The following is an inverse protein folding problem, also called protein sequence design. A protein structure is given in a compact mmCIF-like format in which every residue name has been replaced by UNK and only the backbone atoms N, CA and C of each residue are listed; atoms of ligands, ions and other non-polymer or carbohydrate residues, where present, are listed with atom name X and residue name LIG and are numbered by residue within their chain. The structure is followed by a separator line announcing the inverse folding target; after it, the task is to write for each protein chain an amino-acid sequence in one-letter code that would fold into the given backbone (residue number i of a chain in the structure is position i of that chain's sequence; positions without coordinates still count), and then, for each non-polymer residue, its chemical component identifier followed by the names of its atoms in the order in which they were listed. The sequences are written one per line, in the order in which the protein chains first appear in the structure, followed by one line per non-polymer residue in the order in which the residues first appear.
data_IF_653583874245
#
_entry.id   IF_653583874245
#
_cell.length_a   1.000
_cell.length_b   1.000
_cell.length_c   1.000
_cell.angle_alpha   90.00
_cell.angle_beta   90.00
_cell.angle_gamma   90.00
#
_symmetry.space_group_name_H-M   'P 1'
#
loop_
_entity.id
_entity.type
_entity.pdbx_description
1 polymer ?
#
# COMPACT_ATOMS: atom_id res chain seq x y z
N UNK A 1 -6.39 0.91 32.86
CA UNK A 1 -7.31 0.30 32.18
C UNK A 1 -7.17 1.26 31.01
N UNK A 2 -5.93 0.31 30.31
CA UNK A 2 -5.29 1.82 29.35
C UNK A 2 -5.89 1.32 28.08
N UNK A 3 -5.56 2.09 27.30
CA UNK A 3 -6.42 1.94 25.92
C UNK A 3 -6.43 1.74 24.95
N UNK A 4 -7.36 0.41 25.15
CA UNK A 4 -7.04 -0.12 23.86
C UNK A 4 -7.44 0.27 22.63
N UNK A 5 -8.26 1.08 22.48
CA UNK A 5 -8.64 2.04 21.14
C UNK A 5 -7.62 2.79 20.68
N UNK A 6 -6.07 2.33 20.53
CA UNK A 6 -5.55 2.79 19.51
C UNK A 6 -5.87 2.90 17.88
N UNK A 7 -7.07 3.43 18.00
CA UNK A 7 -7.16 3.20 16.28
C UNK A 7 -5.97 3.96 15.27
N UNK A 8 -5.65 3.39 14.23
CA UNK A 8 -4.48 3.81 13.35
C UNK A 8 -4.71 5.03 12.68
N UNK A 9 -5.01 5.95 12.83
CA UNK A 9 -5.02 7.57 12.53
C UNK A 9 -4.83 8.36 14.58
N UNK A 10 -5.64 7.54 15.43
CA UNK A 10 -5.21 8.02 16.87
C UNK A 10 -3.43 7.96 17.12
N UNK A 11 -2.57 7.39 16.62
CA UNK A 11 -1.26 6.93 16.27
C UNK A 11 -0.69 8.51 16.55
N UNK A 12 -1.50 9.16 15.45
CA UNK A 12 -0.88 10.82 14.73
C UNK A 12 -1.74 12.08 15.86
N UNK A 13 -2.50 11.25 16.72
CA UNK A 13 -3.33 12.58 17.28
C UNK A 13 -3.11 12.34 19.11
N UNK A 14 -2.03 11.64 19.67
CA UNK A 14 -1.59 11.57 20.81
C UNK A 14 -0.83 13.46 21.52
N UNK A 15 -1.79 14.34 21.14
CA UNK A 15 -1.92 15.43 22.34
C UNK A 15 -3.25 16.37 21.61
N UNK A 16 -4.61 15.83 21.89
CA UNK A 16 -5.58 16.52 21.66
C UNK A 16 -6.86 15.90 22.37
N UNK A 17 -7.03 15.65 23.94
CA UNK A 17 -8.05 15.23 24.98
C UNK A 17 -9.19 16.70 24.68
N UNK A 18 -10.40 16.55 24.14
CA UNK A 18 -11.65 16.71 24.88
C UNK A 18 -12.65 16.70 23.88
N UNK A 19 -13.82 15.43 24.33
CA UNK A 19 -15.11 15.77 24.62
C UNK A 19 -16.35 16.31 23.42
N UNK A 20 -16.95 15.06 22.92
CA UNK A 20 -18.47 15.24 23.58
C UNK A 20 -19.28 14.14 23.04
N UNK A 21 -20.83 14.06 23.96
CA UNK A 21 -21.22 12.37 23.85
C UNK A 21 -22.73 12.93 22.96
N UNK A 22 -23.13 11.65 22.99
CA UNK A 22 -24.98 11.33 22.91
C UNK A 22 -25.27 10.53 21.44
N UNK A 23 -25.83 9.58 22.21
CA UNK A 23 -27.48 8.53 21.41
C UNK A 23 -27.58 8.86 20.27
N UNK A 24 -28.09 7.46 19.40
CA UNK A 24 -28.44 6.36 20.08
C UNK A 24 -29.45 5.85 18.72
N UNK A 25 -29.78 4.41 18.56
CA UNK A 25 -31.58 4.08 17.77
C UNK A 25 -31.24 3.88 16.28
N UNK A 26 -31.62 3.19 15.44
CA UNK A 26 -32.18 1.78 15.71
C UNK A 26 -33.02 0.75 14.04
N UNK A 27 -32.98 -0.23 14.18
CA UNK A 27 -33.74 -0.83 13.40
C UNK A 27 -33.22 -1.25 11.37
N UNK A 28 -34.04 -2.29 11.02
CA UNK A 28 -34.30 -3.76 11.16
C UNK A 28 -34.47 -3.96 9.57
N UNK A 29 -34.40 -5.49 9.23
CA UNK A 29 -35.42 -6.24 8.53
C UNK A 29 -34.36 -7.67 8.06
N UNK A 30 -34.95 -8.59 8.21
CA UNK A 30 -35.01 -10.82 8.06
C UNK A 30 -35.01 -10.37 6.52
N UNK A 31 -34.03 -11.57 6.07
CA UNK A 31 -34.75 -12.58 5.56
C UNK A 31 -34.13 -13.86 5.70
N UNK A 32 -34.34 -15.15 5.70
CA UNK A 32 -34.44 -16.81 6.10
C UNK A 32 -34.18 -17.67 4.33
N UNK A 33 -33.31 -18.31 4.30
CA UNK A 33 -33.60 -19.72 3.83
C UNK A 33 -32.36 -20.98 3.80
N UNK A 34 -32.76 -21.66 3.82
CA UNK A 34 -31.92 -23.22 3.83
C UNK A 34 -32.61 -24.29 2.98
N UNK A 35 -31.55 -25.32 3.11
CA UNK A 35 -30.78 -26.18 2.43
C UNK A 35 -31.33 -27.17 1.11
N UNK A 36 -30.02 -27.58 0.53
CA UNK A 36 -30.41 -28.68 -0.42
C UNK A 36 -28.75 -29.64 0.04
N UNK A 37 -29.63 -30.81 -0.06
CA UNK A 37 -28.26 -31.91 0.22
C UNK A 37 -28.54 -33.33 -0.96
N UNK A 38 -27.03 -34.09 -0.91
CA UNK A 38 -26.96 -35.47 -1.70
C UNK A 38 -26.82 -35.03 -3.25
N UNK A 39 -25.78 -35.86 -4.17
CA UNK A 39 -25.32 -37.21 -3.57
C UNK A 39 -23.83 -36.97 -4.25
N UNK A 40 -23.04 -37.89 -4.10
CA UNK A 40 -22.53 -39.50 -4.39
C UNK A 40 -22.78 -40.29 -5.62
N UNK A 41 -21.86 -41.14 -6.20
CA UNK A 41 -20.76 -41.45 -5.78
C UNK A 41 -19.78 -42.31 -7.19
N UNK A 42 -18.32 -42.42 -6.42
CA UNK A 42 -17.60 -43.54 -7.45
C UNK A 42 -17.14 -43.25 -9.37
N UNK A 43 -15.95 -43.86 -9.54
CA UNK A 43 -15.12 -44.66 -9.29
C UNK A 43 -14.18 -44.44 -9.91
N UNK A 44 -12.76 -44.84 -9.78
CA UNK A 44 -11.70 -46.29 -10.92
C UNK A 44 -10.46 -45.35 -10.99
N UNK A 45 -8.88 -46.07 -10.74
CA UNK A 45 -7.89 -46.30 -11.62
C UNK A 45 -6.95 -45.27 -11.99
N UNK A 46 -6.39 -45.18 -10.64
CA UNK A 46 -4.59 -44.71 -10.30
C UNK A 46 -4.13 -45.86 -11.35
N UNK A 47 -2.27 -45.62 -11.82
CA UNK A 47 -1.77 -46.31 -10.79
C UNK A 47 -1.01 -44.79 -10.62
N UNK A 48 0.37 -45.06 -9.86
CA UNK A 48 1.47 -44.53 -9.75
C UNK A 48 2.39 -44.97 -10.83
N UNK A 49 3.64 -44.04 -11.02
CA UNK A 49 4.73 -44.63 -11.28
C UNK A 49 5.80 -43.42 -11.21
N UNK A 50 6.52 -43.73 -10.60
CA UNK A 50 8.01 -43.14 -10.41
C UNK A 50 8.76 -43.50 -11.11
N UNK A 51 9.63 -42.73 -12.20
CA UNK A 51 10.67 -42.94 -13.17
C UNK A 51 11.50 -42.01 -12.63
N UNK A 52 12.85 -42.84 -11.96
CA UNK A 52 13.96 -41.82 -11.34
C UNK A 52 14.64 -42.00 -13.02
N UNK A 53 15.40 -40.73 -13.36
CA UNK A 53 16.36 -40.43 -14.05
C UNK A 53 17.66 -40.45 -13.92
N UNK A 54 18.26 -41.22 -13.26
CA UNK A 54 19.89 -40.97 -12.67
C UNK A 54 20.92 -41.40 -13.77
N UNK A 55 21.90 -40.94 -13.80
CA UNK A 55 23.07 -41.19 -14.43
C UNK A 55 23.09 -41.55 -15.99
N UNK A 56 23.35 -40.42 -16.91
CA UNK A 56 24.28 -40.71 -18.22
C UNK A 56 25.22 -39.98 -18.23
N UNK A 57 26.59 -39.28 -17.65
CA UNK A 57 27.61 -38.52 -17.80
C UNK A 57 28.02 -39.44 -19.11
N UNK A 58 27.82 -38.94 -20.06
CA UNK A 58 28.44 -39.31 -21.56
C UNK A 58 30.16 -38.45 -21.20
N UNK A 59 31.09 -39.26 -21.10
CA UNK A 59 32.14 -38.79 -21.86
C UNK A 59 32.17 -38.98 -23.26
N UNK A 60 32.45 -37.49 -23.65
CA UNK A 60 32.63 -37.50 -25.09
C UNK A 60 33.52 -36.43 -25.70
N UNK A 61 35.27 -37.45 -25.64
CA UNK A 61 36.11 -36.44 -26.00
C UNK A 61 36.67 -37.33 -27.50
N UNK A 62 36.01 -37.06 -28.63
CA UNK A 62 36.51 -36.78 -29.70
C UNK A 62 36.40 -35.94 -30.50
N UNK A 63 37.47 -35.39 -31.06
CA UNK A 63 37.35 -33.56 -32.11
C UNK A 63 36.55 -34.23 -33.29
N UNK A 64 35.00 -33.26 -33.03
CA UNK A 64 34.14 -33.20 -34.21
C UNK A 64 33.81 -31.41 -33.97
N UNK A 65 33.69 -30.92 -35.43
CA UNK A 65 33.37 -29.62 -35.28
C UNK A 65 32.22 -28.97 -35.18
N UNK A 66 31.20 -29.13 -33.88
CA UNK A 66 30.01 -29.35 -34.30
C UNK A 66 29.35 -27.64 -33.44
N UNK A 67 29.11 -27.21 -34.54
CA UNK A 67 28.69 -25.66 -34.62
C UNK A 67 27.16 -24.96 -33.11
N UNK A 68 27.43 -25.35 -31.96
CA UNK A 68 26.73 -25.80 -31.21
C UNK A 68 26.13 -24.42 -30.49
N UNK A 69 26.84 -23.17 -30.83
CA UNK A 69 26.69 -22.11 -30.08
C UNK A 69 27.19 -20.72 -31.62
N UNK A 70 26.27 -19.75 -31.71
CA UNK A 70 26.33 -18.58 -32.25
C UNK A 70 28.44 -18.24 -32.02
N UNK A 71 28.74 -18.42 -30.43
CA UNK A 71 30.09 -17.96 -30.44
C UNK A 71 31.54 -18.79 -30.92
N UNK A 72 30.67 -20.14 -30.92
CA UNK A 72 31.56 -20.94 -31.93
C UNK A 72 31.48 -20.59 -33.49
N UNK A 73 30.37 -20.43 -33.86
CA UNK A 73 30.12 -19.88 -35.26
C UNK A 73 30.87 -18.80 -35.61
N UNK A 74 30.92 -17.72 -34.54
CA UNK A 74 31.60 -16.55 -34.94
C UNK A 74 33.27 -16.82 -34.81
N UNK A 75 33.90 -17.59 -33.58
CA UNK A 75 35.02 -17.98 -34.02
C UNK A 75 35.98 -18.75 -35.22
N UNK A 76 35.13 -20.13 -35.66
CA UNK A 76 35.23 -20.67 -36.68
C UNK A 76 35.01 -19.33 -38.45
N UNK A 77 34.67 -19.12 -38.17
CA UNK A 77 34.33 -17.98 -39.47
C UNK A 77 35.48 -16.58 -39.19
N UNK A 78 35.65 -16.13 -38.27
CA UNK A 78 36.77 -15.18 -37.92
C UNK A 78 35.90 -13.68 -38.27
N UNK A 79 34.90 -13.81 -37.60
CA UNK A 79 33.99 -12.99 -37.61
C UNK A 79 33.40 -12.46 -36.32
N UNK A 80 33.39 -11.29 -36.12
CA UNK A 80 33.06 -10.61 -34.44
C UNK A 80 32.05 -10.97 -34.06
N UNK A 81 31.43 -11.93 -33.12
CA UNK A 81 30.08 -12.19 -32.34
C UNK A 81 29.18 -10.81 -32.46
N UNK A 82 29.75 -9.76 -32.51
CA UNK A 82 28.54 -8.50 -32.80
C UNK A 82 27.81 -8.42 -34.34
N UNK A 83 28.80 -9.11 -35.24
CA UNK A 83 27.98 -8.86 -36.25
C UNK A 83 26.88 -10.00 -36.55
N UNK A 84 26.71 -11.07 -36.13
CA UNK A 84 25.72 -12.19 -35.55
C UNK A 84 24.73 -11.63 -35.55
N UNK A 85 24.88 -11.12 -34.22
CA UNK A 85 24.19 -10.34 -33.71
C UNK A 85 23.00 -9.26 -34.15
N UNK A 86 23.54 -8.73 -35.06
CA UNK A 86 22.81 -7.80 -35.99
C UNK A 86 22.25 -8.27 -37.53
N UNK A 87 22.60 -9.73 -37.42
CA UNK A 87 21.44 -10.63 -38.52
C UNK A 87 19.97 -10.56 -38.62
N UNK A 88 19.79 -10.53 -39.64
CA UNK A 88 18.45 -10.21 -39.29
C UNK A 88 17.13 -11.55 -39.83
N UNK A 89 16.72 -11.97 -38.97
CA UNK A 89 15.62 -13.15 -38.99
C UNK A 89 14.13 -12.80 -39.49
N UNK A 90 14.11 -13.23 -40.41
CA UNK A 90 12.40 -12.93 -40.63
C UNK A 90 11.22 -13.90 -40.24
N UNK A 91 10.35 -12.89 -39.45
CA UNK A 91 9.38 -13.67 -38.63
C UNK A 91 8.25 -14.16 -39.75
N UNK A 92 7.71 -15.05 -39.06
CA UNK A 92 6.51 -15.73 -40.02
C UNK A 92 5.23 -14.51 -40.07
N UNK A 93 4.94 -13.63 -39.08
CA UNK A 93 4.32 -12.92 -39.25
C UNK A 93 4.59 -11.84 -37.91
N UNK A 94 4.88 -10.22 -38.98
CA UNK A 94 5.66 -9.11 -38.56
C UNK A 94 6.85 -8.70 -39.11
N UNK A 95 7.54 -7.66 -39.00
CA UNK A 95 8.96 -6.96 -39.51
C UNK A 95 9.98 -8.11 -39.00
N UNK A 96 11.13 -7.75 -39.81
CA UNK A 96 12.37 -8.99 -39.73
C UNK A 96 12.90 -8.46 -38.14
N UNK A 97 13.61 -9.16 -37.62
CA UNK A 97 14.41 -8.64 -36.00
C UNK A 97 15.72 -8.92 -36.23
N UNK A 98 16.75 -8.70 -35.42
CA UNK A 98 18.14 -9.13 -35.28
C UNK A 98 17.82 -10.26 -34.29
N UNK A 99 19.04 -10.58 -34.46
CA UNK A 99 19.13 -12.22 -33.65
C UNK A 99 19.64 -11.30 -31.85
N UNK A 100 20.22 -10.50 -32.06
CA UNK A 100 20.49 -9.66 -30.72
C UNK A 100 18.61 -9.48 -29.60
N UNK A 101 18.19 -8.65 -30.79
CA UNK A 101 16.88 -7.96 -30.26
C UNK A 101 16.08 -9.40 -29.80
N UNK A 102 15.86 -10.27 -30.46
CA UNK A 102 15.40 -11.83 -30.15
C UNK A 102 15.90 -12.19 -29.15
N UNK A 103 16.91 -12.48 -28.58
CA UNK A 103 17.89 -12.96 -27.47
C UNK A 103 17.00 -12.10 -26.40
N UNK A 104 17.34 -10.59 -26.36
CA UNK A 104 16.95 -9.24 -25.42
C UNK A 104 15.44 -9.84 -25.16
N UNK A 105 14.46 -9.91 -26.30
CA UNK A 105 13.11 -10.05 -25.97
C UNK A 105 12.87 -11.50 -25.24
N UNK A 106 13.53 -12.42 -25.33
CA UNK A 106 13.39 -13.83 -25.40
C UNK A 106 13.81 -13.61 -23.11
N UNK A 107 15.20 -13.12 -22.94
CA UNK A 107 15.61 -12.86 -21.48
C UNK A 107 14.63 -11.93 -20.97
N UNK A 108 13.92 -10.72 -21.60
CA UNK A 108 12.90 -9.97 -21.05
C UNK A 108 12.03 -11.02 -20.61
N UNK A 109 11.35 -11.90 -21.52
CA UNK A 109 9.95 -12.50 -21.48
C UNK A 109 10.33 -13.90 -20.50
N UNK A 110 11.37 -14.09 -20.31
CA UNK A 110 11.84 -15.23 -19.76
C UNK A 110 10.93 -16.12 -18.51
N UNK A 111 10.84 -14.44 -17.17
CA UNK A 111 10.31 -14.57 -16.49
C UNK A 111 8.50 -14.05 -16.30
N UNK A 112 8.64 -13.98 -17.61
CA UNK A 112 6.48 -13.77 -17.73
C UNK A 112 5.75 -14.60 -16.99
N UNK A 113 5.94 -16.06 -17.11
CA UNK A 113 4.97 -16.64 -16.65
C UNK A 113 5.41 -16.80 -14.62
N UNK A 114 6.89 -16.60 -13.78
CA UNK A 114 7.02 -16.08 -12.81
C UNK A 114 6.02 -15.10 -12.32
N UNK A 115 6.34 -13.69 -13.35
CA UNK A 115 5.27 -12.73 -12.68
C UNK A 115 3.84 -12.67 -13.28
N UNK A 116 2.99 -13.61 -13.97
CA UNK A 116 1.66 -14.12 -14.31
C UNK A 116 0.95 -14.86 -12.73
N UNK A 117 2.03 -15.77 -12.57
CA UNK A 117 2.02 -16.57 -11.85
C UNK A 117 1.48 -15.75 -9.89
N UNK A 118 2.79 -14.99 -9.90
CA UNK A 118 2.55 -13.87 -8.64
C UNK A 118 1.72 -12.59 -9.09
N UNK A 119 1.27 -12.57 -9.77
CA UNK A 119 -0.46 -12.09 -10.23
C UNK A 119 -1.28 -12.58 -9.77
N UNK A 120 -1.37 -13.67 -10.54
CA UNK A 120 -2.72 -14.25 -9.85
C UNK A 120 -2.80 -14.92 -8.56
N UNK A 121 -1.62 -14.92 -7.97
CA UNK A 121 -1.78 -15.27 -6.50
C UNK A 121 -1.74 -14.21 -5.59
N UNK A 122 -1.68 -13.21 -6.25
CA UNK A 122 -2.01 -11.73 -5.25
C UNK A 122 -3.42 -11.46 -5.56
N UNK A 123 -4.23 -11.59 -6.99
CA UNK A 123 -5.74 -11.46 -7.15
C UNK A 123 -6.22 -12.48 -6.26
N UNK A 124 -5.29 -13.88 -5.81
CA UNK A 124 -6.22 -15.03 -4.50
C UNK A 124 -6.24 -14.29 -3.62
N UNK A 125 -4.84 -13.90 -3.11
CA UNK A 125 -5.06 -12.87 -1.59
C UNK A 125 -5.94 -12.03 -1.98
N UNK A 126 -5.92 -11.04 -2.70
CA UNK A 126 -6.79 -9.99 -2.52
C UNK A 126 -8.63 -10.43 -2.64
N UNK A 127 -8.84 -11.43 -3.10
CA UNK A 127 -10.03 -12.08 -3.32
C UNK A 127 -10.85 -12.41 -2.02
N UNK A 128 -9.56 -13.25 -1.57
CA UNK A 128 -10.04 -13.64 -0.21
C UNK A 128 -9.71 -12.54 0.82
N UNK A 129 -8.82 -11.39 0.75
CA UNK A 129 -9.20 -10.18 1.95
C UNK A 129 -10.39 -9.42 2.06
N UNK A 130 -11.04 -9.64 0.69
CA UNK A 130 -12.24 -8.46 0.20
C UNK A 130 -13.27 -9.76 0.33
N UNK A 131 -13.35 -11.05 0.53
CA UNK A 131 -14.68 -11.85 0.83
C UNK A 131 -14.32 -11.66 2.83
N UNK A 132 -13.29 -11.77 3.35
CA UNK A 132 -12.79 -11.22 4.91
C UNK A 132 -13.77 -10.39 5.08
N UNK A 133 -13.06 -9.20 4.67
CA UNK A 133 -13.50 -7.69 4.77
C UNK A 133 -15.44 -7.48 4.57
N UNK A 134 -16.02 -8.26 3.25
CA UNK A 134 -16.80 -8.10 2.89
C UNK A 134 -18.16 -7.88 4.09
N UNK A 135 -17.70 -8.90 5.35
CA UNK A 135 -18.83 -8.91 6.45
C UNK A 135 -18.67 -7.65 6.88
N UNK A 136 -19.48 -7.14 7.01
CA UNK A 136 -20.30 -5.70 7.43
C UNK A 136 -19.89 -5.76 9.08
N UNK A 137 -20.01 -4.17 9.83
CA UNK A 137 -19.31 -4.16 10.86
C UNK A 137 -19.00 -5.31 12.06
N UNK A 138 -18.02 -5.06 12.80
CA UNK A 138 -17.55 -5.92 13.48
C UNK A 138 -17.74 -6.56 14.90
N UNK A 139 -18.99 -6.45 14.39
CA UNK A 139 -19.77 -7.63 16.38
C UNK A 139 -19.77 -8.72 15.99
N UNK A 140 -18.70 -9.56 16.64
CA UNK A 140 -18.79 -11.12 16.40
C UNK A 140 -19.70 -11.81 16.06
N UNK A 141 -19.60 -12.42 15.53
CA UNK A 141 -21.35 -13.29 14.87
C UNK A 141 -21.58 -14.10 16.59
N UNK A 142 -20.00 -14.49 17.83
CA UNK A 142 -20.30 -15.33 18.86
C UNK A 142 -20.67 -14.02 19.48
N UNK A 143 -21.08 -12.77 19.33
CA UNK A 143 -21.52 -11.53 20.12
C UNK A 143 -23.24 -11.56 19.72
N UNK A 144 -23.45 -11.68 18.88
CA UNK A 144 -24.39 -11.51 18.16
C UNK A 144 -25.53 -12.94 18.57
N UNK A 145 -24.80 -14.33 18.83
CA UNK A 145 -25.59 -15.38 19.03
C UNK A 145 -25.66 -15.57 20.32
N UNK A 146 -24.56 -15.08 21.18
CA UNK A 146 -24.69 -15.23 22.60
C UNK A 146 -25.67 -13.75 23.08
N UNK A 147 -25.68 -12.99 22.88
CA UNK A 147 -27.04 -11.94 22.44
C UNK A 147 -28.21 -11.91 22.68
N UNK A 148 -28.14 -13.07 21.62
CA UNK A 148 -29.69 -14.04 20.99
C UNK A 148 -30.02 -14.86 22.16
N UNK A 149 -29.17 -15.47 22.50
CA UNK A 149 -29.44 -16.66 23.39
C UNK A 149 -29.76 -15.79 24.73
N UNK A 150 -29.05 -14.55 25.24
CA UNK A 150 -29.48 -14.14 26.68
C UNK A 150 -31.12 -13.60 26.30
N UNK A 151 -31.51 -13.33 25.08
CA UNK A 151 -32.70 -12.56 24.98
C UNK A 151 -33.76 -13.91 24.79
N UNK A 152 -33.43 -14.56 23.83
CA UNK A 152 -34.54 -15.83 24.21
C UNK A 152 -34.69 -16.65 25.28
N UNK A 153 -33.88 -16.39 26.45
CA UNK A 153 -33.89 -16.84 27.58
C UNK A 153 -35.13 -15.80 28.22
N UNK A 154 -34.99 -14.86 28.07
CA UNK A 154 -35.57 -13.41 28.79
C UNK A 154 -36.95 -13.19 28.22
N UNK A 155 -37.15 -13.92 26.70
CA UNK A 155 -38.43 -14.07 26.27
C UNK A 155 -39.46 -15.11 26.50
N UNK A 156 -38.84 -16.44 26.64
CA UNK A 156 -38.93 -17.68 27.45
C UNK A 156 -39.58 -17.47 28.98
N UNK A 157 -39.26 -16.53 29.71
CA UNK A 157 -39.21 -16.39 30.60
C UNK A 157 -40.55 -15.26 31.25
N UNK A 158 -40.64 -14.15 29.95
CA UNK A 158 -41.89 -13.34 29.79
C UNK A 158 -43.20 -13.96 29.58
N UNK A 159 -43.18 -15.01 28.28
CA UNK A 159 -44.35 -15.92 28.10
C UNK A 159 -44.39 -16.81 29.12
N UNK A 160 -43.65 -17.34 30.06
CA UNK A 160 -44.19 -18.12 30.87
C UNK A 160 -45.21 -17.52 31.92
N UNK A 161 -46.41 -18.07 32.22
CA UNK A 161 -47.47 -17.70 33.22
C UNK A 161 -47.21 -18.30 34.80
N UNK A 162 -45.98 -17.15 35.28
CA UNK A 162 -45.55 -17.84 36.89
C UNK A 162 -47.11 -17.75 37.87
N UNK A 163 -47.76 -16.80 37.48
CA UNK A 163 -48.50 -16.83 38.53
C UNK A 163 -49.60 -17.97 38.85
N UNK A 164 -49.78 -18.81 37.49
CA UNK A 164 -50.09 -20.01 37.75
C UNK A 164 -50.07 -20.71 37.86
N UNK A 165 -48.59 -20.88 38.04
CA UNK A 165 -47.60 -22.07 38.26
C UNK A 165 -47.51 -22.32 39.63
N UNK A 166 -47.15 -20.83 40.08
CA UNK A 166 -47.30 -20.67 41.71
C UNK A 166 -48.38 -21.49 42.77
N UNK A 167 -49.66 -20.95 41.57
CA UNK A 167 -50.93 -21.50 42.51
C UNK A 167 -51.06 -23.39 42.33
N UNK A 168 -50.66 -23.81 41.26
CA UNK A 168 -50.84 -24.78 40.77
C UNK A 168 -49.98 -25.76 41.38
N UNK A 169 -48.92 -26.02 40.72
CA UNK A 169 -47.62 -26.47 41.30
C UNK A 169 -46.22 -26.05 41.98
N UNK A 170 -46.08 -24.93 43.08
CA UNK A 170 -45.49 -24.50 43.72
C UNK A 170 -43.98 -25.11 43.78
N UNK A 171 -43.68 -26.87 43.60
CA UNK A 171 -42.56 -27.29 43.27
C UNK A 171 -42.38 -26.96 42.24
N UNK A 172 -42.67 -26.83 41.31
CA UNK A 172 -42.43 -26.74 39.63
C UNK A 172 -41.75 -25.48 39.59
N UNK A 173 -42.98 -24.43 39.79
CA UNK A 173 -42.39 -23.30 39.92
C UNK A 173 -41.57 -22.72 40.63
N UNK A 174 -40.80 -23.20 41.48
CA UNK A 174 -39.33 -22.95 42.22
C UNK A 174 -38.21 -23.52 41.71
N UNK A 175 -38.62 -25.18 41.07
CA UNK A 175 -37.74 -25.57 40.46
C UNK A 175 -37.28 -24.53 38.74
N UNK A 176 -38.38 -24.87 38.01
CA UNK A 176 -38.17 -23.64 36.70
C UNK A 176 -37.73 -22.46 36.54
N UNK A 177 -37.77 -21.74 37.97
CA UNK A 177 -37.32 -20.53 38.95
C UNK A 177 -36.08 -20.20 38.75
N UNK A 178 -35.40 -21.26 39.21
CA UNK A 178 -34.09 -21.82 39.57
C UNK A 178 -33.29 -22.37 37.99
N UNK A 179 -34.16 -22.81 37.01
CA UNK A 179 -33.44 -23.58 36.21
C UNK A 179 -33.39 -22.11 35.21
N UNK A 180 -33.91 -21.05 35.08
CA UNK A 180 -34.24 -19.71 34.26
C UNK A 180 -33.26 -18.84 34.82
N UNK A 181 -32.91 -18.70 36.21
CA UNK A 181 -31.84 -18.00 36.24
C UNK A 181 -30.62 -18.82 35.97
N UNK A 182 -30.06 -19.87 36.29
CA UNK A 182 -28.95 -20.69 35.93
C UNK A 182 -28.56 -20.11 34.28
N UNK A 183 -29.82 -20.66 33.77
CA UNK A 183 -29.68 -20.58 32.38
C UNK A 183 -29.57 -19.01 31.76
N UNK A 184 -30.25 -18.00 32.94
CA UNK A 184 -29.91 -16.80 32.20
C UNK A 184 -28.29 -16.25 33.09
N UNK A 185 -27.78 -16.63 33.90
CA UNK A 185 -26.30 -16.60 34.32
C UNK A 185 -25.43 -16.55 33.79
N UNK A 186 -25.71 -18.81 32.86
CA UNK A 186 -24.83 -19.06 32.04
C UNK A 186 -24.62 -18.40 30.85
N UNK A 187 -25.57 -17.68 30.31
CA UNK A 187 -26.24 -17.44 28.75
C UNK A 187 -25.03 -15.68 28.86
N UNK A 188 -25.09 -14.96 30.25
CA UNK A 188 -24.37 -13.62 30.40
C UNK A 188 -23.55 -13.95 30.93
N UNK A 189 -22.47 -14.68 30.94
CA UNK A 189 -21.17 -14.94 31.02
C UNK A 189 -20.60 -15.50 29.75
N UNK A 190 -21.72 -15.87 29.20
CA UNK A 190 -21.56 -16.31 27.48
C UNK A 190 -21.10 -14.79 26.60
N UNK A 191 -22.06 -14.20 26.85
CA UNK A 191 -22.30 -12.81 26.43
C UNK A 191 -20.46 -12.10 26.80
N UNK A 192 -20.56 -12.22 27.89
CA UNK A 192 -19.37 -11.58 28.77
C UNK A 192 -18.05 -12.04 28.23
N UNK A 193 -17.92 -12.97 28.23
CA UNK A 193 -16.99 -13.46 27.19
C UNK A 193 -16.86 -13.27 25.97
N UNK A 194 -17.67 -13.67 25.53
CA UNK A 194 -17.92 -13.01 23.34
C UNK A 194 -17.55 -11.57 23.47
N UNK A 195 -17.81 -10.27 24.04
CA UNK A 195 -17.77 -9.29 24.22
C UNK A 195 -16.08 -9.07 24.34
N UNK A 196 -15.60 -9.32 25.24
CA UNK A 196 -14.31 -9.63 25.83
C UNK A 196 -13.01 -10.19 24.30
N UNK A 197 -13.42 -11.51 24.04
CA UNK A 197 -12.53 -12.27 23.06
C UNK A 197 -13.17 -11.42 21.52
N UNK A 198 -14.34 -10.83 21.50
CA UNK A 198 -14.08 -9.92 19.95
C UNK A 198 -12.98 -8.14 20.52
N UNK A 199 -13.44 -7.88 21.91
CA UNK A 199 -12.87 -6.71 21.86
C UNK A 199 -10.87 -7.10 21.72
N UNK A 200 -10.62 -8.13 22.25
CA UNK A 200 -9.30 -9.04 22.51
C UNK A 200 -9.00 -9.18 20.62
N UNK A 201 -9.92 -9.51 19.19
CA UNK A 201 -9.53 -9.58 18.40
C UNK A 201 -9.37 -8.41 17.58
N UNK A 202 -10.42 -7.42 17.94
CA UNK A 202 -10.57 -6.17 17.46
C UNK A 202 -9.29 -5.28 17.67
N UNK A 203 -8.68 -5.36 18.92
CA UNK A 203 -7.40 -4.63 19.14
C UNK A 203 -6.02 -5.23 18.40
N UNK A 204 -5.89 -6.89 18.40
CA UNK A 204 -5.03 -7.76 18.21
C UNK A 204 -4.86 -6.93 16.25
N UNK A 205 -6.40 -7.05 15.46
CA UNK A 205 -6.42 -6.36 14.09
C UNK A 205 -5.50 -4.96 13.67
N UNK A 206 -6.02 -4.45 14.58
CA UNK A 206 -5.60 -2.72 14.89
C UNK A 206 -4.26 -3.20 15.00
N UNK A 207 -3.55 -3.76 15.84
CA UNK A 207 -2.08 -3.50 15.57
C UNK A 207 -1.45 -4.60 14.70
N UNK A 208 -1.91 -5.12 14.13
CA UNK A 208 -1.41 -6.07 12.72
C UNK A 208 -1.22 -4.59 11.81
N UNK A 209 -2.27 -4.27 11.81
CA UNK A 209 -2.51 -2.82 10.81
C UNK A 209 -1.85 -1.97 10.48
N UNK A 210 -1.36 -1.64 12.03
CA UNK A 210 -0.61 -0.41 12.10
C UNK A 210 0.87 -0.99 12.07
N UNK A 211 1.22 -2.66 12.11
CA UNK A 211 2.18 -2.85 12.01
C UNK A 211 2.79 -2.98 10.25
N UNK A 212 1.97 -3.26 9.97
CA UNK A 212 1.67 -3.27 8.30
C UNK A 212 1.86 -1.53 7.65
N UNK A 213 0.89 -0.81 8.06
CA UNK A 213 1.63 0.55 7.92
C UNK A 213 2.90 1.05 8.31
N UNK A 214 3.34 0.89 9.56
CA UNK A 214 4.72 1.21 9.72
C UNK A 214 5.99 0.38 8.97
N UNK A 215 5.66 -0.94 8.36
CA UNK A 215 6.41 -1.63 7.84
C UNK A 215 6.30 -0.65 6.12
N UNK A 216 4.68 -0.17 5.37
CA UNK A 216 5.31 0.57 4.55
C UNK A 216 5.63 1.62 4.37
N UNK A 217 5.17 2.59 4.97
CA UNK A 217 5.61 4.17 5.53
C UNK A 217 5.98 4.22 6.89
N UNK A 218 7.94 3.58 6.34
CA UNK A 218 8.71 3.63 8.16
C UNK A 218 9.29 4.94 8.39
N UNK A 219 8.86 6.18 7.93
CA UNK A 219 8.74 7.56 8.09
C UNK A 219 7.49 7.75 9.34
N UNK A 220 6.79 7.17 9.21
CA UNK A 220 6.08 7.58 10.88
C UNK A 220 6.33 6.66 12.55
N UNK A 221 7.50 6.22 12.38
CA UNK A 221 7.90 5.85 13.26
C UNK A 221 8.85 6.94 13.97
N UNK A 222 9.03 8.06 12.95
CA UNK A 222 9.58 9.84 13.98
C UNK A 222 8.46 10.70 13.78
N UNK A 223 7.93 10.88 15.45
CA UNK A 223 7.06 11.27 15.72
C UNK A 223 7.02 12.88 15.04
N UNK A 224 7.79 13.69 14.61
CA UNK A 224 7.91 14.85 13.74
C UNK A 224 7.41 14.57 12.64
N UNK A 225 7.77 13.37 11.96
CA UNK A 225 7.12 13.67 10.55
C UNK A 225 5.69 12.56 10.69
N UNK A 226 5.43 12.36 11.95
CA UNK A 226 3.77 11.58 12.07
C UNK A 226 3.18 13.08 11.96
N UNK A 227 3.22 14.29 12.54
CA UNK A 227 2.65 14.91 13.12
C UNK A 227 2.41 16.09 11.58
N UNK A 228 3.86 16.21 10.97
CA UNK A 228 3.71 16.56 9.59
C UNK A 228 2.87 15.88 8.58
N UNK A 229 2.70 14.53 8.43
CA UNK A 229 1.92 13.56 7.95
C UNK A 229 0.80 13.35 7.91
N UNK A 230 -0.30 13.69 9.06
CA UNK A 230 -1.86 14.11 9.85
C UNK A 230 -1.84 15.77 8.84
N UNK A 231 -1.27 16.05 9.18
CA UNK A 231 -1.85 17.83 8.60
C UNK A 231 -2.01 18.10 7.52
N UNK A 232 -0.79 16.91 6.87
CA UNK A 232 -1.23 16.99 5.54
C UNK A 232 -2.41 16.20 4.90
N UNK A 233 -2.87 15.06 5.43
CA UNK A 233 -3.71 13.75 5.00
C UNK A 233 -5.28 14.80 5.50
N UNK A 234 -5.56 15.76 6.65
CA UNK A 234 -6.21 16.25 7.30
C UNK A 234 -6.60 17.39 6.45
N UNK A 235 -5.68 18.59 5.79
CA UNK A 235 -5.53 19.52 4.45
C UNK A 235 -6.16 18.46 3.55
N UNK A 236 -5.97 17.47 2.90
CA UNK A 236 -5.99 16.90 1.52
C UNK A 236 -7.95 16.75 1.90
N UNK A 237 -8.20 15.24 3.23
CA UNK A 237 -9.68 15.24 3.39
C UNK A 237 -10.34 16.21 3.57
N UNK A 238 -10.47 17.32 4.06
CA UNK A 238 -10.86 18.14 4.27
C UNK A 238 -11.89 19.03 2.97
N UNK A 239 -10.61 18.90 1.66
CA UNK A 239 -11.02 19.36 0.89
C UNK A 239 -12.11 18.72 -0.21
N UNK A 240 -12.36 17.56 0.15
CA UNK A 240 -13.23 16.51 -0.10
C UNK A 240 -14.71 16.41 1.06
N UNK A 241 -14.75 17.50 1.93
CA UNK A 241 -15.69 17.20 3.19
C UNK A 241 -15.53 15.91 4.13
N UNK A 242 -14.25 15.34 4.24
CA UNK A 242 -14.24 14.31 5.80
C UNK A 242 -13.58 15.14 6.26
N UNK A 243 -14.65 14.74 7.99
CA UNK A 243 -14.07 15.11 9.09
C UNK A 243 -12.65 14.85 9.56
N UNK A 244 -11.99 15.39 10.56
CA UNK A 244 -10.95 14.31 11.42
C UNK A 244 -11.39 12.95 12.12
N UNK A 245 -12.60 12.84 12.36
CA UNK A 245 -13.50 11.74 12.89
C UNK A 245 -14.06 10.57 11.95
N UNK A 246 -13.49 11.01 10.65
CA UNK A 246 -13.99 9.97 9.53
C UNK A 246 -12.25 9.56 9.15
N UNK A 247 -11.41 10.09 9.35
CA UNK A 247 -9.90 10.29 9.27
C UNK A 247 -9.38 9.08 10.56
N UNK A 248 -10.05 9.48 11.59
CA UNK A 248 -9.96 8.56 13.30
C UNK A 248 -10.24 7.02 12.86
N UNK A 249 -11.52 6.85 12.38
CA UNK A 249 -11.98 5.97 12.40
C UNK A 249 -11.59 4.86 10.71
N UNK A 250 -10.25 5.19 10.48
CA UNK A 250 -9.47 4.59 9.34
C UNK A 250 -8.85 3.09 10.08
N UNK A 251 -8.87 2.44 10.35
CA UNK A 251 -8.50 0.94 10.72
C UNK A 251 -7.92 0.04 9.77
N UNK A 252 -7.79 0.60 8.18
CA UNK A 252 -7.37 -0.43 7.48
C UNK A 252 -6.11 0.85 7.03
N UNK A 253 -5.07 -0.12 6.97
CA UNK A 253 -3.43 0.38 6.78
C UNK A 253 -3.33 1.06 5.35
N UNK A 254 -3.82 0.03 4.18
CA UNK A 254 -3.79 0.27 2.67
C UNK A 254 -4.96 1.48 2.54
N UNK A 255 -5.98 2.04 3.21
CA UNK A 255 -6.69 3.44 3.12
C UNK A 255 -5.47 4.49 3.67
N UNK A 256 -5.04 4.20 4.86
CA UNK A 256 -4.13 5.21 5.65
C UNK A 256 -3.12 5.58 4.27
N UNK A 257 -2.15 4.42 3.97
CA UNK A 257 -1.45 4.66 2.76
C UNK A 257 -1.42 5.15 2.29
N UNK A 258 -3.03 5.10 0.92
CA UNK A 258 -3.56 5.42 -0.10
C UNK A 258 -3.29 7.37 0.35
N UNK A 259 -4.24 7.65 1.65
CA UNK A 259 -4.40 8.65 1.98
C UNK A 259 -2.88 10.00 1.82
N UNK A 260 -1.78 8.79 2.46
CA UNK A 260 -0.46 9.87 2.92
C UNK A 260 0.23 10.21 1.64
N UNK A 261 -0.33 9.26 0.51
CA UNK A 261 0.74 9.32 -0.70
C UNK A 261 -0.47 10.12 -1.88
N UNK A 262 -1.78 10.21 -1.52
CA UNK A 262 -2.32 11.30 -1.68
C UNK A 262 -2.21 12.87 -1.65
N UNK A 263 -2.02 12.71 -0.05
CA UNK A 263 -1.46 13.94 0.49
C UNK A 263 -0.17 14.56 -0.08
N UNK A 264 1.18 13.73 -0.07
CA UNK A 264 2.14 14.15 -0.93
C UNK A 264 1.76 14.48 -2.11
N UNK A 265 1.26 13.60 -3.12
CA UNK A 265 1.18 14.25 -4.60
C UNK A 265 0.67 15.91 -4.22
N UNK A 266 -0.38 15.82 -3.40
CA UNK A 266 -1.51 17.11 -3.36
C UNK A 266 -0.51 18.48 -3.24
N UNK A 267 0.72 17.98 -2.02
CA UNK A 267 1.27 19.50 -1.63
C UNK A 267 2.27 19.46 -2.21
N UNK A 268 3.18 18.11 -3.22
CA UNK A 268 3.99 18.54 -4.39
C UNK A 268 3.53 19.04 -5.46
N UNK A 269 1.98 19.20 -6.35
CA UNK A 269 1.68 19.51 -6.81
C UNK A 269 0.71 20.82 -6.89
N UNK A 270 0.88 21.71 -5.46
CA UNK A 270 0.73 22.90 -5.48
C UNK A 270 1.83 24.07 -5.09
N UNK A 271 2.77 23.15 -4.69
CA UNK A 271 4.43 23.52 -4.49
C UNK A 271 4.97 23.44 -6.20
N UNK A 272 4.43 23.12 -7.38
CA UNK A 272 5.08 22.90 -8.62
C UNK A 272 3.98 24.36 -9.01
N UNK A 273 2.95 24.47 -8.63
CA UNK A 273 2.62 25.97 -9.12
C UNK A 273 2.61 26.70 -8.75
N UNK A 274 3.52 27.09 -7.27
CA UNK A 274 3.55 28.20 -6.49
C UNK A 274 5.01 28.82 -7.05
N UNK A 275 5.89 27.23 -7.26
CA UNK A 275 7.36 27.80 -8.52
C UNK A 275 7.16 28.51 -9.18
N UNK A 276 6.02 27.67 -10.54
CA UNK A 276 5.65 28.11 -11.61
C UNK A 276 4.88 29.52 -11.56
N UNK A 277 3.95 30.26 -10.99
CA UNK A 277 3.69 31.77 -10.89
C UNK A 277 4.82 32.20 -10.47
N UNK A 278 5.48 32.18 -9.09
CA UNK A 278 6.99 32.86 -9.00
C UNK A 278 8.41 32.82 -9.60
N UNK A 279 8.02 32.08 -10.87
CA UNK A 279 9.19 32.10 -11.97
C UNK A 279 8.58 32.67 -13.21
N UNK A 280 7.49 33.41 -13.46
CA UNK A 280 6.79 34.15 -13.98
C UNK A 280 8.30 35.24 -14.69
N UNK A 281 8.58 34.82 -15.84
CA UNK A 281 9.98 35.74 -16.53
C UNK A 281 10.20 37.01 -15.95
N UNK A 282 11.23 37.76 -14.76
CA UNK A 282 11.42 38.84 -14.48
C UNK A 282 11.52 39.29 -16.14
N UNK A 283 10.90 40.23 -17.05
CA UNK A 283 11.16 40.67 -17.71
C UNK A 283 12.36 41.28 -18.33
N UNK A 284 13.46 40.53 -18.77
CA UNK A 284 14.66 40.90 -19.46
C UNK A 284 14.65 41.88 -20.43
N UNK A 285 14.65 43.54 -19.41
CA UNK A 285 14.48 44.39 -20.30
C UNK A 285 15.96 44.76 -21.11
N UNK A 286 15.76 44.69 -22.20
CA UNK A 286 16.75 44.18 -23.69
C UNK A 286 18.09 45.58 -23.58
N UNK A 287 18.96 44.34 -22.86
CA UNK A 287 20.04 44.62 -22.73
C UNK A 287 20.21 46.63 -22.02
N UNK A 288 20.01 45.93 -20.27
CA UNK A 288 20.90 47.26 -19.48
C UNK A 288 22.67 47.34 -20.06
N UNK A 289 23.16 47.70 -20.59
CA UNK A 289 24.18 48.30 -21.65
C UNK A 289 24.89 48.60 -20.42
N UNK A 290 25.71 47.81 -19.83
CA UNK A 290 27.18 48.07 -19.00
C UNK A 290 27.13 49.20 -18.72
N UNK A 291 26.85 50.90 -18.07
CA UNK A 291 27.13 51.86 -18.66
C UNK A 291 28.20 52.36 -18.29
N UNK A 292 28.99 52.44 -19.78
CA UNK A 292 30.55 53.02 -19.64
C UNK A 292 30.52 54.27 -18.74
N UNK A 293 31.71 53.90 -17.81
CA UNK A 293 32.02 55.03 -16.90
C UNK A 293 32.30 56.39 -17.55
N UNK A 294 31.69 57.15 -17.43
CA UNK A 294 31.21 58.75 -17.74
C UNK A 294 32.65 59.35 -17.35
N UNK A 295 32.85 59.26 -15.97
CA UNK A 295 34.78 60.06 -16.09
C UNK A 295 35.71 59.41 -16.29
N UNK A 296 36.67 60.00 -16.73
CA UNK A 296 37.88 59.98 -17.35
C UNK A 296 38.65 58.66 -15.87
N UNK A 297 38.31 59.06 -14.86
CA UNK A 297 39.33 58.25 -13.69
C UNK A 297 38.87 57.31 -13.40
N UNK A 298 36.91 56.49 -13.62
CA UNK A 298 36.82 55.16 -13.60
C UNK A 298 37.51 54.55 -14.57
N UNK A 299 37.35 55.16 -16.20
CA UNK A 299 37.72 54.47 -17.15
C UNK A 299 39.55 53.96 -17.42
N UNK A 300 40.35 54.81 -16.61
CA UNK A 300 41.27 54.65 -15.81
C UNK A 300 42.05 53.58 -14.98
N UNK A 301 40.60 53.63 -14.03
CA UNK A 301 41.10 52.42 -13.24
C UNK A 301 40.66 51.47 -13.43
N UNK A 302 40.06 50.98 -14.76
CA UNK A 302 39.37 50.05 -15.50
C UNK A 302 40.59 49.31 -16.28
N UNK A 303 41.64 50.31 -17.05
CA UNK A 303 42.06 49.81 -18.42
C UNK A 303 43.32 49.72 -17.10
N UNK A 304 43.94 50.38 -15.90
CA UNK A 304 44.91 49.29 -15.17
C UNK A 304 44.91 48.20 -14.41
N UNK A 305 43.42 48.25 -14.16
CA UNK A 305 42.95 46.83 -13.66
C UNK A 305 43.26 45.95 -14.36
N UNK A 306 42.24 46.12 -15.35
CA UNK A 306 42.95 45.38 -16.68
C UNK A 306 44.23 44.93 -17.61
N UNK A 307 45.16 45.87 -17.37
CA UNK A 307 46.41 45.71 -17.46
C UNK A 307 47.34 44.88 -16.30
N UNK A 308 46.65 45.39 -15.01
CA UNK A 308 47.02 44.56 -13.75
C UNK A 308 47.25 42.73 -14.03
N UNK A 309 45.51 42.39 -14.47
CA UNK A 309 44.95 41.28 -14.69
C UNK A 309 45.78 40.62 -15.79
N UNK A 310 45.63 40.79 -16.94
CA UNK A 310 45.44 40.47 -18.12
C UNK A 310 47.15 40.33 -17.97
N UNK A 311 48.22 40.97 -17.82
CA UNK A 311 49.54 40.82 -18.12
C UNK A 311 50.18 40.74 -19.54
N UNK A 312 49.01 41.64 -20.56
CA UNK A 312 49.01 41.33 -21.74
C UNK A 312 50.02 42.98 -21.83
N UNK A 313 51.26 42.97 -22.43
CA UNK A 313 51.70 44.23 -23.30
C UNK A 313 50.96 45.39 -23.59
N UNK A 314 49.94 44.75 -24.61
CA UNK A 314 48.67 45.86 -25.42
C UNK A 314 47.72 46.29 -24.48
N UNK A 315 47.78 45.54 -23.53
CA UNK A 315 46.68 46.17 -21.96
C UNK A 315 47.19 47.19 -21.78
N UNK A 316 48.58 46.85 -21.22
CA UNK A 316 49.81 47.45 -20.45
C UNK A 316 50.01 49.18 -21.28
N UNK A 317 50.27 49.40 -23.00
CA UNK A 317 50.39 50.01 -23.60
C UNK A 317 48.79 50.99 -23.88
N UNK A 318 47.79 50.35 -23.95
CA UNK A 318 46.40 51.14 -23.72
C UNK A 318 46.03 51.60 -22.23
N UNK A 319 46.63 51.39 -21.27
CA UNK A 319 46.54 51.90 -19.82
C UNK A 319 47.31 53.10 -19.61
N UNK A 320 48.98 52.86 -20.20
CA UNK A 320 49.85 54.15 -20.07
C UNK A 320 49.57 55.17 -21.03
N UNK A 321 49.26 54.65 -22.94
CA UNK A 321 48.37 55.85 -23.40
C UNK A 321 47.41 56.76 -22.77
N UNK A 322 46.74 55.70 -22.37
CA UNK A 322 45.90 56.52 -21.39
C UNK A 322 45.62 57.64 -20.81
N UNK A 323 46.43 57.43 -19.41
CA UNK A 323 47.33 57.89 -18.74
C UNK A 323 48.17 59.21 -19.16
N UNK A 324 48.67 59.22 -20.06
CA UNK A 324 49.40 60.54 -21.11
C UNK A 324 48.78 61.21 -21.92
N UNK A 325 47.24 61.01 -22.02
CA UNK A 325 46.82 62.31 -22.27
C UNK A 325 45.93 63.04 -21.57
#
# INVERSE_FOLDING_TARGET
MDNVQEQIANLFIEENEQVNTIEKDNETTEQETAPVETEEVTDEATPELEEQVEESLGESQEDDENIDTLNNLATELDIPISDLYELNVAMAEGEAQTLGSLKDFYEANKNIEEVRESYANKEAELTNEIASAANGPKVSNEVISARAQVMSIQDQYNRTNWDQLRQENPGNYAAMQADFRQAFDIAKDNEARANQDAEVQIAESIKYQQERLFEAVPELKDEAKRKEISAGVEALAGRYGFTHQDIEGITDHRLMKLLIEASRMSSAKESVKDKQVLSAPVSSKPNAAKQMPTSRSAALKRLTAKAKASNDRRDQVNAVSALLK
#
